data_IF_348587825183
#
_entry.id   IF_348587825183
#
_cell.length_a   1.000
_cell.length_b   1.000
_cell.length_c   1.000
_cell.angle_alpha   90.00
_cell.angle_beta   90.00
_cell.angle_gamma   90.00
#
_symmetry.space_group_name_H-M   'P 1'
#
loop_
_entity.id
_entity.type
_entity.pdbx_description
1 polymer ?
#
# COMPACT_ATOMS: atom_id res chain seq x y z
N UNK A 1 36.06 22.47 -25.49
CA UNK A 1 34.78 23.13 -24.42
C UNK A 1 33.84 21.93 -24.03
N UNK A 2 33.87 21.43 -22.36
CA UNK A 2 32.82 20.65 -22.49
C UNK A 2 31.35 21.42 -21.64
N UNK A 3 30.89 21.40 -22.93
CA UNK A 3 29.57 22.66 -22.40
C UNK A 3 28.86 21.42 -21.08
N UNK A 4 28.35 22.16 -20.08
CA UNK A 4 28.12 21.46 -18.99
C UNK A 4 26.68 20.78 -19.10
N UNK A 5 26.52 20.44 -19.86
CA UNK A 5 24.81 19.82 -19.22
C UNK A 5 24.56 18.87 -18.44
N UNK A 6 25.40 18.65 -17.37
CA UNK A 6 25.81 17.76 -16.40
C UNK A 6 24.34 18.84 -15.37
N UNK A 7 24.24 20.22 -15.12
CA UNK A 7 23.89 21.22 -14.54
C UNK A 7 22.35 21.20 -14.98
N UNK A 8 21.76 21.03 -16.05
CA UNK A 8 20.01 20.79 -16.57
C UNK A 8 19.60 19.22 -16.47
N UNK A 9 20.47 18.34 -16.03
CA UNK A 9 20.25 16.68 -15.73
C UNK A 9 19.93 16.74 -14.28
N UNK A 10 20.55 17.46 -13.24
CA UNK A 10 20.37 17.34 -11.69
C UNK A 10 18.54 17.87 -11.25
N UNK A 11 17.90 18.68 -12.15
CA UNK A 11 16.63 18.77 -11.91
C UNK A 11 15.60 18.25 -12.76
N UNK A 12 15.85 17.25 -13.46
CA UNK A 12 15.01 16.00 -14.47
C UNK A 12 14.10 15.09 -13.76
N UNK A 13 13.04 15.27 -13.61
CA UNK A 13 12.27 14.09 -12.77
C UNK A 13 12.32 13.30 -13.33
N UNK A 14 12.99 11.85 -12.45
CA UNK A 14 13.08 10.65 -13.22
C UNK A 14 11.44 9.73 -13.12
N UNK A 15 11.62 8.93 -14.48
CA UNK A 15 10.66 7.84 -14.36
C UNK A 15 10.79 7.26 -13.72
N UNK A 16 9.78 6.61 -12.27
CA UNK A 16 9.56 5.21 -11.75
C UNK A 16 8.50 4.32 -12.32
N UNK A 17 8.77 2.79 -12.79
CA UNK A 17 7.84 2.28 -13.37
C UNK A 17 7.75 1.35 -12.54
N UNK A 18 6.55 1.33 -12.01
CA UNK A 18 6.03 -0.60 -11.56
C UNK A 18 6.04 -1.49 -12.58
N UNK A 19 6.59 -2.54 -12.73
CA UNK A 19 6.98 -4.10 -13.51
C UNK A 19 5.76 -4.43 -13.09
N UNK A 20 4.61 -5.20 -13.95
CA UNK A 20 3.71 -6.15 -13.63
C UNK A 20 3.54 -7.05 -15.54
N UNK A 21 3.10 -7.71 -15.14
CA UNK A 21 2.60 -8.84 -16.09
C UNK A 21 2.66 -8.48 -17.56
N UNK A 22 2.09 -7.50 -17.90
CA UNK A 22 2.22 -7.01 -18.96
C UNK A 22 3.48 -6.32 -19.66
N UNK A 23 4.76 -6.05 -18.65
CA UNK A 23 5.75 -5.38 -18.74
C UNK A 23 7.26 -5.69 -18.06
N UNK A 24 7.00 -6.94 -18.13
CA UNK A 24 8.01 -7.95 -17.47
C UNK A 24 9.04 -8.66 -18.38
N UNK A 25 8.96 -8.76 -19.86
CA UNK A 25 9.34 -9.35 -21.16
C UNK A 25 10.20 -8.20 -21.12
N UNK A 26 11.88 -9.00 -21.96
CA UNK A 26 12.72 -8.38 -22.44
C UNK A 26 12.33 -6.93 -23.32
N UNK A 27 11.49 -7.83 -24.63
CA UNK A 27 11.97 -6.20 -25.19
C UNK A 27 10.64 -5.14 -24.58
N UNK A 28 9.70 -5.94 -23.65
CA UNK A 28 8.95 -4.28 -22.92
C UNK A 28 9.58 -3.17 -22.42
N UNK A 29 10.91 -4.30 -21.78
CA UNK A 29 11.52 -3.62 -20.69
C UNK A 29 13.03 -2.64 -21.69
N UNK A 30 13.23 -3.12 -22.70
CA UNK A 30 14.33 -2.25 -23.57
C UNK A 30 13.29 -0.93 -24.31
N UNK A 31 11.90 -1.39 -24.69
CA UNK A 31 11.21 -0.25 -24.54
C UNK A 31 10.79 0.56 -23.70
N UNK A 32 10.58 0.42 -22.39
CA UNK A 32 10.84 1.47 -21.37
C UNK A 32 11.62 1.94 -20.95
N UNK A 33 12.80 1.26 -21.70
CA UNK A 33 14.03 2.00 -21.07
C UNK A 33 14.50 3.14 -22.33
N UNK A 34 14.65 3.01 -23.05
CA UNK A 34 14.27 3.84 -24.31
C UNK A 34 13.51 5.08 -24.39
N UNK A 35 12.19 4.77 -23.73
CA UNK A 35 11.17 5.51 -23.38
C UNK A 35 10.95 6.70 -22.01
N UNK A 36 12.48 6.40 -21.37
CA UNK A 36 13.18 6.73 -20.39
C UNK A 36 12.68 6.59 -19.03
N UNK A 37 12.15 5.36 -19.01
CA UNK A 37 12.35 4.88 -17.82
C UNK A 37 13.51 5.03 -16.72
N UNK A 38 14.22 4.99 -15.69
CA UNK A 38 14.97 4.95 -14.94
C UNK A 38 15.11 4.27 -13.89
N UNK A 39 13.38 3.98 -13.07
CA UNK A 39 13.86 3.34 -11.98
C UNK A 39 12.71 2.44 -12.34
N UNK A 40 13.08 0.80 -12.08
CA UNK A 40 11.91 -0.04 -12.02
C UNK A 40 11.45 -0.17 -10.49
N UNK A 41 10.05 -0.07 -10.35
CA UNK A 41 9.94 -0.71 -9.12
C UNK A 41 9.16 -2.35 -9.25
N UNK A 42 9.59 -2.71 -8.13
CA UNK A 42 8.85 -4.03 -7.92
C UNK A 42 8.34 -4.13 -6.63
N UNK A 43 7.13 -4.39 -6.71
CA UNK A 43 5.89 -4.14 -5.58
C UNK A 43 5.25 -5.76 -5.66
N UNK A 44 6.40 -5.89 -4.01
CA UNK A 44 6.62 -7.42 -3.32
C UNK A 44 4.99 -7.90 -2.30
N UNK A 45 3.89 -6.98 -2.84
CA UNK A 45 2.31 -6.85 -2.08
C UNK A 45 2.06 -8.26 -3.01
N UNK A 46 2.53 -8.01 -4.39
CA UNK A 46 1.63 -9.26 -5.17
C UNK A 46 2.78 -9.90 -6.02
N UNK A 47 2.84 -10.99 -6.39
CA UNK A 47 3.86 -12.17 -7.12
C UNK A 47 4.78 -12.73 -5.78
N UNK A 48 5.14 -13.61 -6.17
CA UNK A 48 6.69 -14.55 -5.23
C UNK A 48 7.95 -13.82 -6.27
N UNK A 49 9.03 -14.64 -4.95
CA UNK A 49 10.27 -14.03 -5.09
C UNK A 49 10.90 -14.64 -6.36
N UNK A 50 10.21 -16.16 -7.02
CA UNK A 50 10.70 -16.38 -8.27
C UNK A 50 10.05 -15.35 -9.85
N UNK A 51 8.86 -15.09 -9.49
CA UNK A 51 8.42 -14.03 -10.19
C UNK A 51 9.34 -12.34 -10.80
N UNK A 52 9.66 -12.67 -9.51
CA UNK A 52 10.09 -11.07 -8.99
C UNK A 52 11.57 -10.91 -9.55
N UNK A 53 12.25 -12.28 -9.35
CA UNK A 53 13.42 -12.57 -9.84
C UNK A 53 13.89 -12.67 -11.26
N UNK A 54 12.88 -13.46 -12.22
CA UNK A 54 12.96 -13.43 -13.09
C UNK A 54 12.67 -12.12 -14.05
N UNK A 55 11.80 -11.27 -13.75
CA UNK A 55 11.25 -9.95 -13.79
C UNK A 55 13.14 -9.06 -13.91
N UNK A 56 13.69 -9.52 -13.09
CA UNK A 56 14.80 -8.40 -12.62
C UNK A 56 15.80 -9.28 -13.34
N UNK A 57 16.03 -10.35 -13.95
CA UNK A 57 17.00 -10.80 -14.79
C UNK A 57 16.58 -10.15 -16.33
N UNK A 58 15.70 -10.80 -16.79
CA UNK A 58 15.25 -9.69 -18.23
C UNK A 58 15.08 -8.63 -17.97
N UNK A 59 15.02 -7.41 -16.64
CA UNK A 59 15.37 -6.40 -16.47
C UNK A 59 17.24 -5.87 -16.86
N UNK A 60 17.72 -6.63 -16.71
CA UNK A 60 19.16 -6.98 -16.49
C UNK A 60 19.48 -7.34 -17.97
N UNK A 61 19.11 -8.34 -18.86
CA UNK A 61 19.36 -8.42 -19.94
C UNK A 61 19.24 -6.96 -20.82
N UNK A 62 17.61 -6.59 -20.74
CA UNK A 62 17.47 -5.62 -21.48
C UNK A 62 18.21 -4.10 -21.02
N UNK A 63 18.47 -3.77 -20.11
CA UNK A 63 19.79 -2.82 -19.84
C UNK A 63 21.26 -3.25 -20.54
N UNK A 64 21.42 -4.41 -20.84
CA UNK A 64 22.70 -4.67 -21.26
C UNK A 64 22.39 -4.65 -22.64
N UNK A 65 21.19 -5.21 -23.35
CA UNK A 65 20.90 -5.23 -24.68
C UNK A 65 20.64 -3.39 -25.11
N UNK A 66 20.28 -2.44 -24.02
CA UNK A 66 20.21 -1.19 -24.81
C UNK A 66 21.15 -0.21 -24.24
N UNK A 67 22.12 -0.65 -23.37
CA UNK A 67 23.04 -0.09 -23.03
C UNK A 67 22.81 0.99 -21.76
N UNK A 68 21.22 1.35 -21.19
CA UNK A 68 21.07 2.31 -20.70
C UNK A 68 20.74 1.65 -18.88
N UNK A 69 21.30 1.90 -18.29
CA UNK A 69 21.01 1.86 -16.53
C UNK A 69 20.03 1.90 -16.45
N UNK A 70 19.31 1.44 -15.26
CA UNK A 70 18.46 1.24 -14.25
C UNK A 70 18.03 1.06 -13.20
N UNK A 71 17.89 1.57 -12.38
CA UNK A 71 17.66 2.11 -10.56
C UNK A 71 16.56 0.22 -10.66
N UNK A 72 16.92 -0.24 -9.46
CA UNK A 72 15.75 -1.25 -8.66
C UNK A 72 14.99 -0.68 -7.64
N UNK A 73 13.79 -0.39 -7.36
CA UNK A 73 12.70 -0.15 -6.33
C UNK A 73 12.52 -1.38 -5.57
N UNK A 74 13.30 -2.08 -4.77
CA UNK A 74 12.54 -2.95 -3.78
C UNK A 74 10.64 -2.39 -2.99
N UNK A 75 9.61 -2.25 -3.47
CA UNK A 75 8.88 -2.20 -2.15
C UNK A 75 8.57 -3.53 -1.80
N UNK A 76 8.80 -3.49 -0.68
CA UNK A 76 8.45 -4.45 0.10
C UNK A 76 7.29 -4.78 1.36
N UNK A 77 6.42 -5.69 0.74
CA UNK A 77 5.01 -5.52 1.86
C UNK A 77 5.24 -4.59 3.09
N UNK A 78 6.39 -5.14 4.14
CA UNK A 78 6.68 -4.75 5.32
C UNK A 78 5.18 -5.46 6.33
N UNK A 79 5.10 -5.30 7.55
CA UNK A 79 4.08 -5.69 8.25
C UNK A 79 2.87 -4.71 7.95
N UNK A 80 1.98 -5.43 7.49
CA UNK A 80 0.50 -4.80 6.95
C UNK A 80 -0.76 -5.28 7.86
N UNK A 81 -1.42 -3.64 8.25
CA UNK A 81 -2.15 -3.65 9.19
C UNK A 81 -3.82 -3.82 7.89
N UNK A 82 -4.40 -5.00 8.26
CA UNK A 82 -5.60 -4.95 7.29
C UNK A 82 -6.99 -5.19 8.03
N UNK A 83 -7.91 -4.97 7.43
CA UNK A 83 -9.13 -5.10 7.85
C UNK A 83 -9.21 -6.78 7.62
N UNK A 84 -10.41 -7.14 8.19
CA UNK A 84 -10.95 -8.42 7.84
C UNK A 84 -11.67 -8.97 7.16
N UNK A 85 -12.09 -10.10 7.25
CA UNK A 85 -13.28 -10.63 6.41
C UNK A 85 -14.81 -9.56 6.87
N UNK A 86 -15.69 -9.60 5.90
CA UNK A 86 -17.10 -8.82 5.73
C UNK A 86 -18.05 -10.61 5.74
N UNK A 87 -19.59 -10.04 6.31
CA UNK A 87 -19.92 -10.95 6.75
C UNK A 87 -20.81 -11.85 5.79
N UNK A 88 -20.96 -11.35 4.61
CA UNK A 88 -21.14 -11.63 3.20
C UNK A 88 -20.33 -11.86 2.25
N UNK A 89 -19.36 -11.34 2.50
CA UNK A 89 -17.96 -11.27 1.32
C UNK A 89 -18.15 -9.72 0.21
N UNK A 90 -19.44 -9.23 1.02
CA UNK A 90 -19.93 -8.13 -0.30
C UNK A 90 -19.32 -6.68 0.61
N UNK A 91 -18.62 -5.41 -0.41
CA UNK A 91 -18.38 -4.26 0.02
C UNK A 91 -19.91 -3.51 1.10
N UNK A 92 -19.47 -3.16 2.10
CA UNK A 92 -19.79 -2.42 2.88
C UNK A 92 -19.76 -1.11 2.70
N UNK A 93 -21.11 0.14 2.63
CA UNK A 93 -21.00 1.57 2.70
C UNK A 93 -21.12 2.14 3.72
N UNK A 94 -19.80 2.90 4.56
CA UNK A 94 -19.95 3.31 5.27
C UNK A 94 -20.30 5.26 4.70
N UNK A 95 -21.00 5.42 5.83
CA UNK A 95 -21.67 7.13 5.21
C UNK A 95 -20.32 7.78 6.40
N UNK A 96 -20.24 8.95 5.99
CA UNK A 96 -19.98 9.83 6.97
C UNK A 96 -20.76 10.63 7.79
N UNK A 97 -19.48 10.12 9.53
CA UNK A 97 -20.29 10.83 10.53
C UNK A 97 -21.23 9.29 10.97
N UNK A 98 -20.96 8.38 10.20
CA UNK A 98 -21.58 7.16 11.43
C UNK A 98 -20.23 6.73 12.19
N UNK A 99 -20.81 5.81 13.35
CA UNK A 99 -19.59 5.51 14.58
C UNK A 99 -19.37 3.82 13.91
N UNK A 100 -18.00 3.35 14.35
CA UNK A 100 -17.99 1.99 13.58
C UNK A 100 -16.99 1.68 15.34
N UNK A 101 -17.24 0.57 15.26
CA UNK A 101 -16.56 -0.03 16.36
C UNK A 101 -15.38 -1.31 15.27
N UNK A 102 -14.00 -0.92 15.57
CA UNK A 102 -12.99 -1.64 14.89
C UNK A 102 -12.94 -2.90 16.11
N UNK A 103 -12.59 -3.89 15.77
CA UNK A 103 -12.18 -5.40 16.68
C UNK A 103 -10.66 -5.54 16.31
N UNK A 104 -10.21 -6.08 17.59
CA UNK A 104 -9.02 -6.73 16.99
C UNK A 104 -9.20 -8.46 17.00
N UNK A 105 -10.07 -9.15 17.23
CA UNK A 105 -10.84 -10.63 17.46
C UNK A 105 -10.76 -10.40 15.64
N UNK A 106 -9.62 -10.62 14.87
CA UNK A 106 -9.73 -11.27 13.57
C UNK A 106 -10.73 -12.43 12.79
N UNK A 107 -11.33 -13.02 13.24
CA UNK A 107 -12.24 -13.97 12.98
C UNK A 107 -13.35 -13.61 12.71
N UNK A 108 -13.80 -12.29 13.99
CA UNK A 108 -14.94 -11.86 13.36
C UNK A 108 -15.21 -11.24 12.15
N UNK A 109 -15.90 -11.73 11.51
CA UNK A 109 -17.10 -11.16 10.55
C UNK A 109 -17.47 -9.69 10.53
N UNK A 110 -16.81 -8.52 9.71
CA UNK A 110 -17.58 -7.07 9.38
C UNK A 110 -18.74 -7.47 9.03
N UNK A 111 -19.10 -5.90 9.38
CA UNK A 111 -20.38 -5.11 8.68
C UNK A 111 -19.95 -3.52 8.72
N UNK A 112 -21.46 -2.97 8.43
CA UNK A 112 -21.03 -1.61 8.71
C UNK A 112 -20.80 -1.27 10.06
N UNK A 113 -21.12 -1.46 11.36
CA UNK A 113 -20.92 -1.32 12.53
C UNK A 113 -19.92 -1.46 13.11
N UNK A 114 -19.08 -2.51 12.59
CA UNK A 114 -18.08 -3.80 13.16
C UNK A 114 -16.80 -3.93 12.12
N UNK A 115 -16.08 -3.60 12.58
CA UNK A 115 -14.95 -4.30 11.06
C UNK A 115 -13.55 -4.80 12.14
N UNK A 116 -13.13 -6.17 11.20
CA UNK A 116 -12.21 -7.02 12.48
C UNK A 116 -10.70 -5.79 11.73
N UNK A 117 -10.31 -6.16 12.55
CA UNK A 117 -8.62 -5.91 12.28
C UNK A 117 -7.34 -6.26 12.36
N UNK A 118 -6.46 -6.52 12.30
CA UNK A 118 -4.98 -7.91 12.13
C UNK A 118 -4.20 -7.36 13.22
N UNK A 119 -4.66 -6.06 13.48
CA UNK A 119 -3.28 -5.45 14.38
C UNK A 119 -3.96 -5.31 16.02
N UNK A 120 -3.32 -6.20 16.76
CA UNK A 120 -3.71 -7.06 18.47
C UNK A 120 -3.89 -5.88 19.22
N UNK A 121 -2.49 -5.31 19.10
CA UNK A 121 -2.30 -3.97 20.09
C UNK A 121 -3.13 -2.49 19.34
N UNK A 122 -3.85 -2.56 18.38
CA UNK A 122 -4.49 -1.61 18.03
C UNK A 122 -5.10 -0.52 18.94
N UNK A 123 -6.11 -1.12 20.09
CA UNK A 123 -6.61 -0.28 21.63
C UNK A 123 -5.30 0.29 22.23
N UNK A 124 -4.82 -0.23 22.28
CA UNK A 124 -3.36 0.22 23.31
C UNK A 124 -2.40 1.37 22.86
N UNK A 125 -2.34 1.36 21.17
CA UNK A 125 -1.61 2.38 20.65
C UNK A 125 -2.18 3.52 19.74
N UNK A 126 -3.18 3.76 19.99
CA UNK A 126 -4.12 4.84 19.51
C UNK A 126 -4.50 5.13 20.55
N UNK A 127 -4.76 6.62 20.25
CA UNK A 127 -5.35 7.50 21.47
C UNK A 127 -7.07 8.12 20.79
N UNK A 128 -7.87 8.97 21.04
CA UNK A 128 -8.70 9.69 20.97
C UNK A 128 -8.27 10.68 20.08
N UNK A 129 -8.57 11.09 19.37
CA UNK A 129 -8.02 12.22 18.11
C UNK A 129 -7.54 11.69 16.89
N UNK A 130 -6.75 10.37 17.12
CA UNK A 130 -6.19 9.56 16.16
C UNK A 130 -6.63 9.81 14.93
N UNK A 131 -6.15 9.65 14.08
CA UNK A 131 -6.85 8.83 12.60
C UNK A 131 -6.26 7.94 11.91
N UNK A 132 -6.92 7.33 11.34
CA UNK A 132 -6.73 5.64 10.82
C UNK A 132 -7.10 5.99 9.29
N UNK A 133 -6.24 5.70 8.13
CA UNK A 133 -6.82 5.74 6.68
C UNK A 133 -7.22 3.70 6.33
N UNK A 134 -7.67 3.89 5.50
CA UNK A 134 -8.66 2.57 5.39
C UNK A 134 -8.18 2.54 3.59
N UNK A 135 -8.07 1.10 2.67
CA UNK A 135 -8.41 1.42 1.24
C UNK A 135 -7.18 2.34 0.83
N UNK A 136 -5.86 2.47 1.16
CA UNK A 136 -5.37 3.46 0.38
C UNK A 136 -5.74 4.84 0.56
N UNK A 137 -5.95 5.25 1.45
CA UNK A 137 -6.67 6.61 2.05
C UNK A 137 -8.06 6.80 1.70
N UNK A 138 -8.53 5.85 0.96
CA UNK A 138 -10.31 6.13 0.29
C UNK A 138 -10.96 6.34 1.75
N UNK A 139 -10.67 5.69 2.79
CA UNK A 139 -11.33 5.78 3.66
C UNK A 139 -11.01 6.34 5.01
N UNK A 140 -11.08 7.38 5.51
CA UNK A 140 -10.76 8.08 6.83
C UNK A 140 -11.41 7.86 8.06
N UNK A 141 -11.06 7.49 8.97
CA UNK A 141 -11.72 7.66 10.80
C UNK A 141 -10.99 8.44 11.47
N UNK A 142 -11.87 9.17 12.52
CA UNK A 142 -11.33 9.48 13.73
C UNK A 142 -11.13 8.25 14.88
N UNK A 143 -10.62 8.44 15.44
CA UNK A 143 -10.60 7.64 16.95
C UNK A 143 -11.55 8.15 17.88
N UNK A 144 -12.59 7.78 18.62
CA UNK A 144 -13.51 8.46 19.51
C UNK A 144 -13.12 7.78 20.71
N UNK A 145 -12.99 6.03 21.15
CA UNK A 145 -12.46 6.03 22.27
C UNK A 145 -11.64 4.66 22.02
N UNK A 146 -10.80 3.95 23.03
CA UNK A 146 -10.46 2.49 23.19
C UNK A 146 -11.04 2.12 24.14
N UNK A 147 -10.72 0.58 24.36
CA UNK A 147 -11.23 -0.10 25.27
C UNK A 147 -10.41 -1.22 25.31
N UNK A 148 -9.17 -1.33 25.89
CA UNK A 148 -7.93 -2.16 25.79
C UNK A 148 -7.92 -3.43 26.29
N UNK A 149 -9.00 -3.85 27.03
CA UNK A 149 -9.51 -4.84 27.62
C UNK A 149 -10.33 -5.45 26.87
N UNK A 150 -11.15 -4.89 26.25
CA UNK A 150 -11.64 -5.65 25.30
C UNK A 150 -11.38 -5.63 23.67
N UNK A 151 -10.07 -5.20 23.35
CA UNK A 151 -9.36 -4.74 21.94
C UNK A 151 -10.61 -4.24 20.98
N UNK A 152 -11.07 -3.38 21.56
CA UNK A 152 -11.98 -2.54 20.70
C UNK A 152 -11.72 -1.19 20.75
N UNK A 153 -12.07 -0.28 19.60
CA UNK A 153 -11.96 1.14 19.20
C UNK A 153 -12.76 1.56 18.86
N UNK A 154 -13.87 2.77 19.23
CA UNK A 154 -14.75 3.04 18.24
C UNK A 154 -14.05 4.50 17.48
N UNK A 155 -14.55 4.25 16.35
CA UNK A 155 -14.48 5.52 15.63
C UNK A 155 -15.47 6.24 14.88
N UNK A 156 -15.04 6.88 14.30
CA UNK A 156 -16.14 7.86 13.17
C UNK A 156 -15.92 7.85 11.93
N UNK A 157 -16.30 7.58 10.84
CA UNK A 157 -16.19 7.68 9.72
C UNK A 157 -16.26 9.80 9.10
N UNK A 158 -15.00 10.15 8.77
CA UNK A 158 -14.92 11.24 8.34
C UNK A 158 -15.50 11.39 6.47
N UNK A 159 -15.57 10.29 5.68
CA UNK A 159 -15.92 10.66 4.38
C UNK A 159 -17.14 9.16 4.06
N UNK A 160 -17.86 8.93 3.32
CA UNK A 160 -18.33 8.25 2.66
C UNK A 160 -17.59 7.06 1.56
N UNK A 161 -17.43 6.22 2.19
CA UNK A 161 -16.88 4.93 0.94
C UNK A 161 -17.28 3.74 1.04
N UNK A 162 -17.43 2.87 0.36
CA UNK A 162 -17.42 1.14 0.09
C UNK A 162 -16.29 0.57 0.89
N UNK A 163 -15.83 0.16 2.06
CA UNK A 163 -15.10 -1.30 2.38
C UNK A 163 -15.00 -2.24 1.55
N UNK A 164 -14.19 -2.74 0.92
CA UNK A 164 -13.93 -4.24 0.95
C UNK A 164 -13.89 -5.00 2.31
N UNK A 165 -13.39 -6.11 1.61
CA UNK A 165 -12.23 -7.23 2.34
C UNK A 165 -11.07 -7.02 2.73
N UNK A 166 -10.64 -7.25 3.53
CA UNK A 166 -8.83 -7.03 3.61
C UNK A 166 -8.26 -5.94 3.15
N UNK A 167 -8.52 -5.08 3.44
CA UNK A 167 -7.72 -3.39 2.80
C UNK A 167 -7.05 -3.40 4.10
N UNK A 168 -6.02 -2.45 3.43
CA UNK A 168 -4.84 -1.84 4.44
C UNK A 168 -5.20 -1.05 5.21
N UNK A 169 -4.53 -0.73 6.02
CA UNK A 169 -4.41 0.15 7.53
C UNK A 169 -3.59 0.96 7.73
N UNK A 170 -3.09 2.37 7.67
CA UNK A 170 -2.87 2.70 7.97
C UNK A 170 -2.90 3.88 9.42
N UNK A 171 -1.96 3.72 10.62
CA UNK A 171 -2.09 4.50 11.47
C UNK A 171 -1.17 5.31 11.34
N UNK A 172 -0.96 6.73 10.67
CA UNK A 172 -0.35 8.28 10.67
C UNK A 172 -0.05 8.36 12.12
N UNK A 173 1.64 8.62 12.68
CA UNK A 173 2.15 9.21 13.92
C UNK A 173 1.68 8.08 14.63
N UNK A 174 1.49 6.99 14.23
CA UNK A 174 1.57 5.83 15.43
C UNK A 174 2.58 4.74 15.38
N UNK A 175 3.56 5.26 16.63
CA UNK A 175 4.57 3.80 16.61
C UNK A 175 3.58 2.60 16.41
N UNK A 176 3.83 1.65 15.09
CA UNK A 176 4.07 0.19 15.49
C UNK A 176 4.31 -1.15 15.78
N UNK A 177 4.47 -1.84 16.63
CA UNK A 177 5.51 -2.41 17.53
C UNK A 177 5.58 -4.00 16.32
#
# INVERSE_FOLDING_TARGET
QRTSSAASDVYKRQIVCTLGPVSRDVPKLEALLRAGMRVARFNFSHGDHAYHKETLDNLRIASENTGIGCGVLLDTKGPEIRTGMLDHGEPVMLEMGSEITLTTDYECKGNKNLIAVSYASLAKDVAPGSQILCADGSITFTVLSCNVDAGTVQVRAENSAKLGERKNMNLPGVNVD
#
